data_IF_553894891319
#
_entry.id   IF_553894891319
#
_cell.length_a   1.000
_cell.length_b   1.000
_cell.length_c   1.000
_cell.angle_alpha   90.00
_cell.angle_beta   90.00
_cell.angle_gamma   90.00
#
_symmetry.space_group_name_H-M   'P 1'
#
loop_
_entity.id
_entity.type
_entity.pdbx_description
1 polymer ?
#
# COMPACT_ATOMS: atom_id res chain seq x y z
N UNK A 1 0.00 11.67 -29.57
CA UNK A 1 -1.25 11.61 -28.53
C UNK A 1 -1.02 12.21 -27.57
N UNK A 2 -2.20 12.74 -27.02
CA UNK A 2 -2.37 14.07 -25.81
C UNK A 2 -2.77 13.28 -24.50
N UNK A 3 -2.34 13.66 -23.68
CA UNK A 3 -2.23 13.58 -21.71
C UNK A 3 -3.99 12.69 -21.66
N UNK A 4 -4.93 13.59 -22.28
CA UNK A 4 -5.77 12.71 -21.89
C UNK A 4 -5.94 11.23 -22.58
N UNK A 5 -5.30 11.17 -23.48
CA UNK A 5 -5.07 9.58 -23.88
C UNK A 5 -4.23 8.84 -22.88
N UNK A 6 -3.02 9.44 -22.75
CA UNK A 6 -2.58 8.39 -21.21
C UNK A 6 -3.41 8.38 -20.09
N UNK A 7 -3.76 9.17 -19.48
CA UNK A 7 -5.34 9.16 -18.85
C UNK A 7 -5.59 8.26 -18.90
N UNK A 8 -6.94 8.03 -19.77
CA UNK A 8 -7.55 6.89 -19.91
C UNK A 8 -6.71 5.54 -20.10
N UNK A 9 -6.14 5.36 -20.49
CA UNK A 9 -4.64 4.21 -20.51
C UNK A 9 -4.47 3.89 -19.14
N UNK A 10 -4.35 4.21 -18.51
CA UNK A 10 -3.85 3.93 -17.05
C UNK A 10 -4.96 3.97 -16.06
N UNK A 11 -6.19 5.01 -16.36
CA UNK A 11 -7.37 4.47 -15.37
C UNK A 11 -8.04 3.18 -16.04
N UNK A 12 -7.95 2.66 -17.29
CA UNK A 12 -8.09 0.98 -18.05
C UNK A 12 -7.26 -0.46 -16.94
N UNK A 13 -6.27 0.57 -16.65
CA UNK A 13 -4.95 -1.06 -15.78
C UNK A 13 -5.80 -1.30 -14.57
N UNK A 14 -6.20 -2.26 -14.51
CA UNK A 14 -6.44 -2.85 -12.94
C UNK A 14 -5.88 -3.56 -12.01
N UNK A 15 -5.77 -3.12 -11.01
CA UNK A 15 -5.11 -3.23 -9.99
C UNK A 15 -5.33 -3.32 -8.70
N UNK A 16 -5.68 -5.01 -8.51
CA UNK A 16 -5.78 -5.38 -6.91
C UNK A 16 -4.94 -5.26 -5.91
N UNK A 17 -5.57 -4.62 -4.57
CA UNK A 17 -4.89 -4.79 -3.68
C UNK A 17 -3.92 -6.37 -2.68
N UNK A 18 -4.95 -7.14 -3.30
CA UNK A 18 -4.94 -9.07 -2.69
C UNK A 18 -6.04 -9.60 -4.05
N UNK A 19 -4.80 -10.80 -3.90
CA UNK A 19 -6.05 -11.34 -4.41
C UNK A 19 -6.33 -12.90 -3.79
N UNK A 20 -7.23 -14.00 -4.04
CA UNK A 20 -7.50 -14.86 -2.82
C UNK A 20 -7.52 -16.06 -3.96
N UNK A 21 -7.11 -17.34 -2.92
CA UNK A 21 -7.84 -18.86 -3.72
C UNK A 21 -8.02 -19.61 -2.77
N UNK A 22 -8.10 -21.35 -3.41
CA UNK A 22 -7.96 -22.49 -2.32
C UNK A 22 -6.95 -23.36 -2.83
N UNK A 23 -6.35 -23.73 -2.23
CA UNK A 23 -4.79 -24.59 -2.58
C UNK A 23 -5.56 -26.27 -2.10
N UNK A 24 -6.12 -27.47 -3.21
CA UNK A 24 -6.03 -28.41 -3.48
C UNK A 24 -5.23 -28.95 -2.26
N UNK A 25 -4.79 -29.18 -1.57
CA UNK A 25 -4.00 -29.99 -0.76
C UNK A 25 -4.62 -31.93 -1.23
N UNK A 26 -2.78 -32.27 -1.51
CA UNK A 26 -3.45 -33.70 -1.69
C UNK A 26 -2.44 -34.66 -0.94
N UNK A 27 -1.83 -34.09 0.02
CA UNK A 27 -0.99 -34.55 1.33
C UNK A 27 -1.03 -34.19 2.38
N UNK A 28 -1.29 -34.98 2.89
CA UNK A 28 -0.85 -34.18 4.84
C UNK A 28 0.00 -33.39 5.09
N UNK A 29 -1.04 -32.49 5.67
CA UNK A 29 -0.27 -30.71 5.59
C UNK A 29 0.76 -31.12 7.07
N UNK A 30 1.40 -31.01 7.21
CA UNK A 30 2.51 -31.10 8.18
C UNK A 30 3.95 -29.95 7.76
N UNK A 31 4.57 -29.43 9.41
CA UNK A 31 5.70 -28.52 9.30
C UNK A 31 6.71 -29.76 10.23
N UNK A 32 7.73 -29.52 9.31
CA UNK A 32 9.19 -30.44 10.20
C UNK A 32 10.30 -29.42 10.40
N UNK A 33 10.71 -29.51 11.04
CA UNK A 33 11.77 -28.56 12.27
C UNK A 33 13.49 -29.82 11.91
N UNK A 34 14.51 -28.84 11.83
CA UNK A 34 15.78 -29.76 11.32
C UNK A 34 16.04 -30.65 12.18
N UNK A 35 15.52 -30.86 12.82
CA UNK A 35 15.98 -32.12 14.18
C UNK A 35 15.01 -32.93 14.00
N UNK A 36 14.16 -33.09 12.83
CA UNK A 36 13.20 -34.04 12.32
C UNK A 36 11.77 -34.05 13.00
N UNK A 37 11.54 -33.18 14.23
CA UNK A 37 10.11 -32.92 15.04
C UNK A 37 8.99 -32.69 13.96
N UNK A 38 8.22 -33.14 14.17
CA UNK A 38 7.25 -32.94 12.97
C UNK A 38 5.85 -32.51 13.60
N UNK A 39 5.15 -31.89 13.60
CA UNK A 39 3.43 -31.24 13.95
C UNK A 39 3.04 -31.67 12.58
N UNK A 40 1.58 -32.38 12.56
CA UNK A 40 0.96 -32.39 11.67
C UNK A 40 -0.57 -31.66 12.07
N UNK A 41 -1.02 -31.09 11.20
CA UNK A 41 -2.28 -30.34 11.14
C UNK A 41 -3.11 -31.31 11.76
N UNK A 42 -3.36 -32.10 11.54
CA UNK A 42 -4.79 -33.52 11.77
C UNK A 42 -4.59 -34.26 13.06
N UNK A 43 -3.07 -33.98 13.65
CA UNK A 43 -2.78 -34.63 14.92
C UNK A 43 -3.75 -33.51 15.94
N UNK A 44 -4.65 -34.20 16.92
CA UNK A 44 -5.38 -33.04 17.81
C UNK A 44 -4.10 -31.96 18.96
N UNK A 45 -3.11 -32.57 18.98
CA UNK A 45 -1.77 -31.90 20.13
C UNK A 45 -1.05 -30.75 18.45
N UNK A 46 -1.57 -30.73 17.32
CA UNK A 46 -0.65 -29.86 16.75
C UNK A 46 -0.64 -28.71 17.37
N UNK A 47 -1.42 -28.14 18.10
CA UNK A 47 -1.80 -26.22 18.35
C UNK A 47 -0.62 -26.50 19.83
N UNK A 48 -0.87 -27.04 20.19
CA UNK A 48 0.31 -27.42 21.63
C UNK A 48 2.19 -27.77 21.29
N UNK A 49 2.26 -28.51 19.92
CA UNK A 49 3.17 -29.03 19.46
C UNK A 49 4.21 -27.47 18.75
N UNK A 50 3.17 -27.01 18.53
CA UNK A 50 3.33 -25.45 17.79
C UNK A 50 3.53 -24.31 18.84
N UNK A 51 2.96 -24.39 19.59
CA UNK A 51 3.11 -23.33 20.98
C UNK A 51 4.31 -23.80 21.79
N UNK A 52 4.59 -24.88 21.91
CA UNK A 52 6.16 -25.61 22.26
C UNK A 52 7.26 -25.14 21.43
N UNK A 53 7.27 -24.56 20.30
CA UNK A 53 8.46 -24.56 19.25
C UNK A 53 8.08 -22.55 18.73
N UNK A 54 7.18 -21.74 19.02
CA UNK A 54 6.87 -20.79 19.37
C UNK A 54 7.30 -20.04 20.19
N UNK A 55 7.30 -18.42 19.80
CA UNK A 55 8.15 -17.49 20.70
C UNK A 55 6.95 -16.37 20.41
N UNK A 56 6.66 -15.89 21.51
CA UNK A 56 5.86 -14.21 20.92
C UNK A 56 5.90 -13.54 19.85
N UNK A 57 5.13 -13.27 18.97
CA UNK A 57 5.07 -12.47 17.77
C UNK A 57 4.88 -11.21 17.71
N UNK A 58 6.64 -10.27 17.21
CA UNK A 58 6.35 -9.17 17.16
C UNK A 58 5.95 -8.31 16.86
N UNK A 59 6.34 -6.66 16.78
CA UNK A 59 5.34 -5.49 15.59
C UNK A 59 6.51 -4.89 15.68
N UNK A 60 6.42 -3.93 14.39
CA UNK A 60 7.36 -2.80 14.17
C UNK A 60 6.75 -1.66 14.60
N UNK A 61 6.59 -0.49 14.88
CA UNK A 61 6.39 0.28 15.59
C UNK A 61 7.41 1.53 15.54
N UNK A 62 7.20 2.60 14.58
CA UNK A 62 8.20 3.63 14.28
C UNK A 62 9.79 3.21 13.98
N UNK A 63 10.20 2.21 13.21
CA UNK A 63 11.49 1.11 13.05
C UNK A 63 11.81 0.16 14.20
N UNK A 64 11.37 0.45 15.10
CA UNK A 64 11.37 -0.40 16.53
C UNK A 64 10.50 -1.69 16.67
N UNK A 65 11.35 -3.18 17.10
CA UNK A 65 10.61 -4.36 17.22
C UNK A 65 10.27 -4.43 18.69
N UNK A 66 8.37 -4.52 18.73
CA UNK A 66 8.18 -4.08 20.43
C UNK A 66 6.84 -5.73 20.31
N UNK A 67 7.22 -5.64 21.61
CA UNK A 67 5.90 -7.08 21.89
C UNK A 67 4.88 -6.28 23.04
N UNK A 68 3.67 -6.47 22.54
CA UNK A 68 2.65 -5.64 23.60
C UNK A 68 1.06 -6.80 23.05
N UNK A 69 0.78 -7.18 23.62
CA UNK A 69 -0.27 -8.70 22.97
C UNK A 69 -1.58 -7.36 22.91
N UNK A 70 -1.33 -5.97 23.23
CA UNK A 70 -2.54 -5.40 23.21
C UNK A 70 -2.67 -4.90 21.90
N UNK A 71 -1.70 -4.79 20.94
CA UNK A 71 -1.30 -4.91 19.20
C UNK A 71 -1.63 -6.06 18.43
N UNK A 72 -0.92 -6.73 19.32
CA UNK A 72 -0.25 -8.15 18.61
C UNK A 72 -0.22 -9.56 19.61
N UNK A 73 -1.39 -10.25 19.75
CA UNK A 73 -1.54 -11.53 20.99
C UNK A 73 -1.42 -12.77 19.81
N UNK A 74 -0.27 -13.10 19.41
CA UNK A 74 0.15 -13.85 18.62
C UNK A 74 1.61 -14.87 19.07
N UNK A 75 1.69 -15.64 18.80
CA UNK A 75 3.06 -16.86 18.73
C UNK A 75 3.55 -16.90 17.18
N UNK A 76 4.89 -17.22 17.47
CA UNK A 76 5.25 -17.51 15.84
C UNK A 76 6.44 -18.61 15.99
N UNK A 77 6.87 -19.41 15.15
CA UNK A 77 7.20 -20.38 14.57
C UNK A 77 8.39 -19.55 13.71
N UNK A 78 9.62 -19.12 14.00
CA UNK A 78 10.30 -18.91 13.22
C UNK A 78 10.72 -19.63 12.09
N UNK A 79 10.24 -19.76 11.12
CA UNK A 79 10.30 -20.60 9.86
C UNK A 79 11.03 -20.80 8.60
N UNK A 80 11.91 -18.99 8.57
CA UNK A 80 13.07 -19.13 7.70
C UNK A 80 14.05 -19.91 8.17
N UNK A 81 14.04 -20.65 6.60
CA UNK A 81 15.81 -21.56 6.89
C UNK A 81 15.75 -22.53 7.97
N UNK A 82 14.44 -22.37 8.69
CA UNK A 82 14.42 -23.79 9.66
C UNK A 82 13.34 -24.48 9.88
N UNK A 83 12.21 -24.26 8.71
CA UNK A 83 11.05 -25.22 8.91
C UNK A 83 10.85 -25.54 7.37
N UNK A 84 10.34 -26.85 6.77
CA UNK A 84 9.74 -27.29 5.90
C UNK A 84 8.39 -27.60 5.86
N UNK A 85 7.44 -27.39 4.89
CA UNK A 85 5.94 -27.27 4.85
C UNK A 85 5.67 -29.07 4.16
N UNK A 86 5.46 -29.90 4.40
CA UNK A 86 4.46 -30.83 3.77
C UNK A 86 2.56 -30.67 3.32
N UNK A 87 2.27 -30.75 2.17
CA UNK A 87 0.84 -30.78 1.38
C UNK A 87 0.62 -29.53 1.13
N UNK A 88 1.89 -28.60 1.06
CA UNK A 88 1.54 -27.04 0.11
C UNK A 88 2.88 -26.57 -0.54
N UNK A 89 2.65 -26.61 -1.66
CA UNK A 89 3.73 -26.14 -2.67
C UNK A 89 3.23 -24.71 -3.05
N UNK A 90 3.93 -23.18 -2.37
CA UNK A 90 3.64 -22.28 -3.48
C UNK A 90 4.05 -22.13 -4.14
N UNK A 91 4.71 -22.88 -5.25
CA UNK A 91 4.78 -22.68 -6.60
C UNK A 91 3.31 -23.13 -7.51
N UNK A 92 2.50 -23.75 -6.75
CA UNK A 92 1.45 -24.13 -7.46
C UNK A 92 0.20 -23.35 -7.40
N UNK A 93 0.27 -22.37 -6.54
CA UNK A 93 -0.47 -20.85 -6.49
C UNK A 93 -0.06 -19.59 -7.22
N UNK A 94 1.70 -19.60 -7.06
CA UNK A 94 2.56 -18.35 -7.34
C UNK A 94 1.95 -17.63 -8.87
N UNK A 95 1.62 -19.12 -9.99
CA UNK A 95 1.08 -18.01 -11.32
C UNK A 95 -0.11 -17.60 -11.10
N UNK A 96 -1.27 -17.44 -10.39
CA UNK A 96 -2.09 -16.77 -10.21
C UNK A 96 -1.90 -15.22 -9.24
N UNK A 97 -0.96 -15.61 -8.36
CA UNK A 97 -0.47 -14.27 -7.48
C UNK A 97 0.23 -13.44 -8.35
N UNK A 98 1.20 -13.77 -9.60
CA UNK A 98 1.73 -13.32 -10.32
C UNK A 98 0.96 -12.08 -11.28
N UNK A 99 -0.08 -13.05 -11.77
CA UNK A 99 -1.08 -12.32 -12.84
C UNK A 99 -1.69 -11.17 -12.06
N UNK A 100 -1.78 -11.20 -11.05
CA UNK A 100 -2.27 -10.12 -10.04
C UNK A 100 -1.50 -9.01 -9.45
N UNK A 101 -1.02 -9.49 -8.76
CA UNK A 101 0.24 -8.79 -8.08
C UNK A 101 1.62 -8.50 -8.75
N UNK A 102 2.09 -9.29 -9.81
CA UNK A 102 3.33 -9.10 -10.16
C UNK A 102 3.65 -9.50 -12.01
N UNK A 103 2.76 -8.96 -12.76
CA UNK A 103 2.54 -9.20 -13.62
C UNK A 103 3.78 -9.49 -15.27
N UNK A 104 5.09 -8.20 -14.51
CA UNK A 104 6.02 -8.67 -15.24
C UNK A 104 7.14 -9.27 -14.86
N UNK A 105 7.49 -9.50 -13.56
CA UNK A 105 7.83 -10.23 -12.43
C UNK A 105 7.95 -11.74 -12.02
N UNK A 106 8.59 -12.70 -12.17
CA UNK A 106 8.76 -14.14 -11.54
C UNK A 106 8.78 -13.86 -9.92
N UNK A 107 7.61 -14.28 -9.40
CA UNK A 107 7.91 -14.31 -7.90
C UNK A 107 9.02 -15.44 -7.08
N UNK A 108 9.37 -15.44 -5.88
CA UNK A 108 9.24 -16.22 -5.42
C UNK A 108 8.73 -16.23 -3.69
N UNK A 109 8.49 -17.35 -3.13
CA UNK A 109 7.28 -17.53 -1.83
C UNK A 109 8.31 -18.23 -0.83
N UNK A 110 8.63 -17.39 0.04
CA UNK A 110 9.98 -17.66 1.37
C UNK A 110 8.93 -17.70 1.97
N UNK A 111 8.58 -18.95 3.22
CA UNK A 111 8.14 -18.96 3.95
C UNK A 111 8.82 -18.21 5.30
N UNK A 112 8.16 -17.38 5.96
CA UNK A 112 8.71 -16.67 6.73
C UNK A 112 8.63 -17.48 8.57
N UNK A 113 7.48 -17.47 8.86
CA UNK A 113 6.39 -17.41 9.84
C UNK A 113 5.54 -18.73 9.86
N UNK A 114 5.18 -19.63 10.87
CA UNK A 114 3.94 -19.96 11.00
C UNK A 114 3.76 -19.11 12.52
N UNK A 115 2.34 -18.86 12.01
CA UNK A 115 1.79 -18.10 13.27
C UNK A 115 0.50 -18.83 13.63
N UNK A 116 0.38 -18.49 15.07
CA UNK A 116 -0.68 -19.15 16.13
C UNK A 116 -1.22 -18.14 16.91
N UNK A 117 -2.64 -17.82 16.49
CA UNK A 117 -3.81 -16.96 17.28
C UNK A 117 -4.60 -17.92 18.57
N UNK A 118 -3.94 -17.48 19.27
CA UNK A 118 -4.86 -18.66 20.51
C UNK A 118 -6.62 -18.01 20.77
N UNK A 119 -7.40 -18.08 21.86
CA UNK A 119 -8.04 -17.02 22.31
C UNK A 119 -7.55 -16.13 23.19
N UNK A 120 -8.47 -15.32 22.14
CA UNK A 120 -8.32 -13.61 22.14
C UNK A 120 -7.01 -13.16 21.42
N UNK A 121 -6.59 -13.96 20.60
CA UNK A 121 -5.36 -13.76 19.92
C UNK A 121 -6.12 -13.19 18.86
N UNK A 122 -5.01 -11.95 18.21
CA UNK A 122 -5.71 -10.96 17.18
C UNK A 122 -3.87 -9.94 16.40
N UNK A 123 -4.60 -9.16 15.66
CA UNK A 123 -3.45 -8.37 15.45
C UNK A 123 -4.24 -7.01 14.95
N UNK A 124 -3.84 -5.62 15.87
CA UNK A 124 -4.03 -4.52 15.28
C UNK A 124 -3.72 -4.00 13.65
N UNK A 125 -4.49 -3.19 13.31
CA UNK A 125 -4.37 -2.83 11.62
C UNK A 125 -2.93 -2.26 11.75
N UNK A 126 -2.29 -2.45 10.47
CA UNK A 126 -0.76 -2.22 10.01
C UNK A 126 -0.65 -2.42 8.16
N UNK A 127 0.54 -2.49 8.08
CA UNK A 127 0.68 -2.36 6.80
C UNK A 127 2.23 -3.24 7.10
N UNK A 128 2.58 -4.23 6.27
CA UNK A 128 3.97 -4.63 6.32
C UNK A 128 5.35 -3.81 5.91
N UNK A 129 5.89 -3.75 6.72
CA UNK A 129 6.69 -3.20 6.44
C UNK A 129 8.15 -3.66 5.26
N UNK A 130 8.37 -3.12 4.68
CA UNK A 130 9.14 -3.71 3.21
C UNK A 130 10.80 -3.85 3.82
N UNK A 131 11.55 -4.80 3.84
CA UNK A 131 12.85 -5.29 4.66
C UNK A 131 13.67 -5.16 3.30
N UNK A 132 13.29 -5.24 1.91
CA UNK A 132 14.21 -5.10 0.99
C UNK A 132 13.25 -4.98 0.00
N UNK A 133 14.03 -4.40 -1.01
CA UNK A 133 13.65 -3.85 -3.01
C UNK A 133 12.81 -4.67 -3.49
N UNK A 134 13.15 -6.24 -3.16
CA UNK A 134 12.28 -7.33 -4.13
C UNK A 134 10.89 -7.62 -3.56
N UNK A 135 10.85 -7.34 -1.75
CA UNK A 135 9.61 -7.65 -1.32
C UNK A 135 8.12 -6.84 -1.84
N UNK A 136 7.25 -7.70 -2.63
CA UNK A 136 6.37 -7.12 -3.14
C UNK A 136 5.20 -7.29 -2.27
N UNK A 137 4.76 -8.10 -1.18
CA UNK A 137 4.05 -8.40 -0.51
C UNK A 137 3.99 -10.09 0.42
N UNK A 138 2.95 -10.32 0.78
CA UNK A 138 3.07 -11.09 1.71
C UNK A 138 2.11 -12.48 1.26
N UNK A 139 1.81 -13.66 1.41
CA UNK A 139 0.99 -14.77 1.11
C UNK A 139 0.42 -15.33 2.15
N UNK A 140 -0.44 -15.37 2.82
CA UNK A 140 -1.27 -16.02 3.69
C UNK A 140 -1.88 -17.06 3.55
N UNK A 141 -1.55 -18.26 4.43
CA UNK A 141 -2.60 -19.53 3.73
C UNK A 141 -2.66 -20.27 5.28
N UNK A 142 -4.26 -20.62 5.60
CA UNK A 142 -4.80 -21.29 6.23
C UNK A 142 -4.66 -22.27 6.29
N UNK A 143 -4.33 -22.69 7.96
CA UNK A 143 -4.42 -24.40 8.21
C UNK A 143 -5.56 -24.74 8.34
N UNK A 144 -5.83 -26.26 8.44
CA UNK A 144 -7.28 -26.63 8.36
C UNK A 144 -7.54 -26.96 9.93
N UNK A 145 -7.56 -25.70 10.78
CA UNK A 145 -7.63 -25.93 12.49
C UNK A 145 -8.60 -25.10 12.24
N UNK A 146 -9.99 -25.41 13.48
CA UNK A 146 -10.87 -25.38 13.25
C UNK A 146 -11.03 -24.13 14.75
N UNK A 147 -11.44 -22.79 14.35
CA UNK A 147 -11.66 -21.85 15.37
C UNK A 147 -12.63 -21.05 15.05
N UNK A 148 -13.21 -19.76 16.06
CA UNK A 148 -14.03 -18.72 15.93
C UNK A 148 -13.80 -17.21 15.64
N UNK A 149 -13.91 -16.91 15.13
CA UNK A 149 -13.27 -15.03 14.98
C UNK A 149 -11.85 -15.16 14.58
N UNK A 150 -11.16 -14.81 14.65
CA UNK A 150 -9.88 -14.60 14.01
C UNK A 150 -10.10 -14.30 12.29
N UNK A 151 -11.06 -13.31 11.91
CA UNK A 151 -11.16 -13.42 10.45
C UNK A 151 -9.80 -12.11 10.67
N UNK A 152 -9.35 -12.22 9.01
CA UNK A 152 -8.61 -11.51 8.57
C UNK A 152 -8.94 -10.80 7.78
N UNK A 153 -9.05 -9.32 7.61
CA UNK A 153 -9.35 -8.54 7.21
C UNK A 153 -8.49 -7.77 6.51
N UNK A 154 -8.97 -7.48 5.29
CA UNK A 154 -8.02 -6.41 4.20
C UNK A 154 -8.69 -5.14 3.74
N UNK A 155 -7.89 -3.82 3.56
CA UNK A 155 -9.02 -2.76 3.29
C UNK A 155 -7.37 -1.87 2.22
N UNK A 156 -8.22 -1.93 1.17
CA UNK A 156 -7.41 -0.85 0.20
C UNK A 156 -7.93 0.79 -0.24
N UNK A 157 -8.93 0.68 1.14
CA UNK A 157 -9.79 2.02 0.94
C UNK A 157 -11.12 1.97 0.03
N UNK A 158 -10.81 1.37 -0.84
CA UNK A 158 -12.30 0.71 -1.71
C UNK A 158 -13.02 -0.01 -0.81
N UNK A 159 -12.92 -0.52 0.16
CA UNK A 159 -13.84 -0.92 1.57
C UNK A 159 -13.13 -2.37 2.03
N UNK A 160 -13.30 -2.72 3.13
CA UNK A 160 -12.72 -3.93 3.44
C UNK A 160 -13.49 -5.63 2.87
N UNK A 161 -12.37 -6.13 2.92
CA UNK A 161 -12.88 -7.55 2.47
C UNK A 161 -12.44 -8.07 3.90
N UNK A 162 -13.69 -9.45 3.78
CA UNK A 162 -13.56 -10.24 5.47
C UNK A 162 -12.93 -11.87 4.81
N UNK A 163 -11.91 -11.99 5.39
CA UNK A 163 -11.50 -13.72 5.26
C UNK A 163 -11.39 -14.25 6.12
N UNK A 164 -12.77 -15.40 6.43
CA UNK A 164 -13.22 -16.27 7.46
C UNK A 164 -12.55 -17.77 7.46
N UNK A 165 -12.10 -17.89 7.82
CA UNK A 165 -11.06 -19.70 8.02
C UNK A 165 -11.16 -20.26 8.90
N UNK A 166 -12.38 -19.96 9.96
CA UNK A 166 -12.71 -20.73 11.01
C UNK A 166 -13.62 -22.03 10.82
N UNK A 167 -14.09 -22.63 9.48
CA UNK A 167 -14.70 -23.68 9.38
C UNK A 167 -13.94 -24.45 8.41
N UNK A 168 -13.82 -25.53 8.00
CA UNK A 168 -12.74 -26.16 7.89
C UNK A 168 -13.17 -25.99 6.28
N UNK A 169 -12.70 -25.76 5.30
CA UNK A 169 -12.84 -25.66 3.57
C UNK A 169 -12.19 -26.59 2.87
N UNK A 170 -12.66 -27.04 2.18
CA UNK A 170 -12.06 -28.25 1.24
C UNK A 170 -10.58 -27.57 0.26
N UNK A 171 -9.68 -28.01 1.09
CA UNK A 171 -8.45 -27.23 0.93
C UNK A 171 -7.79 -26.57 2.26
N UNK A 172 -6.56 -25.90 1.39
CA UNK A 172 -6.35 -24.40 2.38
C UNK A 172 -6.34 -23.13 1.55
N UNK A 173 -7.26 -22.41 2.23
CA UNK A 173 -7.66 -21.37 1.73
C UNK A 173 -6.09 -20.46 1.93
N UNK A 174 -5.85 -19.41 0.97
CA UNK A 174 -4.75 -18.20 1.08
C UNK A 174 -5.52 -16.96 0.48
N UNK A 175 -4.97 -15.56 1.15
CA UNK A 175 -4.91 -14.60 0.43
C UNK A 175 -3.17 -14.04 0.23
N UNK A 176 -3.17 -13.79 -1.02
CA UNK A 176 -1.91 -12.78 -1.10
C UNK A 176 -2.05 -10.96 -1.78
N UNK A 177 -1.29 -10.65 -0.85
CA UNK A 177 -1.37 -8.96 -0.66
C UNK A 177 -0.22 -7.98 -0.98
N UNK A 178 -0.35 -7.09 -1.45
CA UNK A 178 0.78 -6.28 -1.32
C UNK A 178 1.17 -5.93 -0.06
N UNK A 179 2.35 -5.37 0.27
CA UNK A 179 2.79 -4.94 1.33
C UNK A 179 1.94 -3.96 2.08
N UNK A 180 1.82 -2.93 1.47
CA UNK A 180 1.06 -1.49 1.37
C UNK A 180 -0.19 -1.25 1.83
N UNK A 181 -1.00 -2.35 1.59
CA UNK A 181 -2.34 -2.85 2.29
C UNK A 181 -2.42 -2.67 3.24
N UNK A 182 -3.17 -2.07 4.16
CA UNK A 182 -3.99 -2.07 5.53
C UNK A 182 -4.46 -3.54 5.31
N UNK A 183 -4.27 -4.23 6.54
CA UNK A 183 -4.90 -5.73 7.31
C UNK A 183 -4.51 -5.89 8.36
N UNK A 184 -5.58 -6.61 9.20
CA UNK A 184 -5.46 -7.44 10.86
C UNK A 184 -5.95 -8.52 10.77
N UNK A 185 -5.92 -8.66 12.24
CA UNK A 185 -6.73 -10.13 12.03
C UNK A 185 -7.91 -9.83 13.69
N UNK A 186 -8.72 -9.99 13.46
CA UNK A 186 -9.51 -9.98 14.37
C UNK A 186 -9.68 -10.97 15.82
N UNK A 187 -10.55 -10.76 16.75
CA UNK A 187 -10.28 -11.42 18.31
C UNK A 187 -11.01 -12.81 17.73
N UNK A 188 -9.79 -13.84 17.98
CA UNK A 188 -10.20 -15.54 18.24
C UNK A 188 -11.20 -15.33 19.29
N UNK A 189 -12.51 -16.16 18.85
CA UNK A 189 -13.16 -16.00 20.03
C UNK A 189 -13.27 -17.73 20.67
N UNK A 190 -12.61 -18.74 19.85
CA UNK A 190 -12.71 -19.99 20.74
C UNK A 190 -11.79 -20.61 19.48
N UNK A 191 -11.04 -21.91 19.53
CA UNK A 191 -9.86 -22.89 19.16
C UNK A 191 -8.83 -21.50 18.92
N UNK A 192 -7.73 -22.38 17.68
CA UNK A 192 -6.63 -21.15 17.42
C UNK A 192 -6.92 -21.02 15.77
N UNK A 193 -6.33 -19.97 15.51
CA UNK A 193 -5.78 -19.80 14.15
C UNK A 193 -4.67 -19.50 13.61
N UNK A 194 -4.32 -20.28 12.79
CA UNK A 194 -3.37 -21.12 12.17
C UNK A 194 -2.54 -21.02 10.71
N UNK A 195 -1.62 -19.81 10.65
CA UNK A 195 -1.55 -19.63 9.23
C UNK A 195 -0.42 -19.53 8.88
N UNK A 196 0.28 -19.92 7.72
CA UNK A 196 1.91 -19.97 7.02
C UNK A 196 1.59 -18.66 6.55
N UNK A 197 2.47 -17.94 6.84
CA UNK A 197 3.03 -16.89 5.90
C UNK A 197 4.15 -16.62 5.04
N UNK A 198 4.55 -16.46 3.98
CA UNK A 198 5.37 -16.34 3.12
C UNK A 198 5.64 -14.80 3.01
N UNK A 199 6.85 -14.66 2.62
CA UNK A 199 7.48 -13.37 2.02
C UNK A 199 7.36 -13.74 0.45
N UNK A 200 6.43 -12.87 -0.11
CA UNK A 200 6.46 -12.64 -2.09
C UNK A 200 7.75 -11.68 -2.51
N UNK A 201 8.48 -11.96 -2.99
CA UNK A 201 9.61 -11.62 -3.58
C UNK A 201 9.78 -11.15 -5.16
N UNK A 202 10.34 -10.29 -6.00
CA UNK A 202 10.70 -10.58 -7.19
C UNK A 202 12.24 -11.21 -7.35
N UNK A 203 11.76 -12.11 -8.11
CA UNK A 203 13.04 -12.62 -8.66
C UNK A 203 13.77 -12.05 -9.59
N UNK A 204 13.61 -10.96 -10.12
CA UNK A 204 13.97 -9.78 -11.15
C UNK A 204 13.81 -11.00 -12.56
N UNK A 205 13.09 -11.81 -12.89
CA UNK A 205 13.08 -12.59 -14.07
C UNK A 205 11.43 -12.26 -14.86
N UNK A 206 11.54 -11.76 -16.22
CA UNK A 206 10.67 -11.28 -16.50
C UNK A 206 9.86 -12.07 -17.38
N UNK A 207 8.49 -11.60 -17.57
CA UNK A 207 7.12 -12.31 -18.20
C UNK A 207 6.66 -11.59 -18.56
N UNK A 208 7.78 -11.26 -19.94
CA UNK A 208 7.26 -10.65 -21.22
C UNK A 208 6.27 -10.75 -22.01
N UNK A 209 5.32 -11.87 -22.27
CA UNK A 209 4.41 -11.86 -23.04
C UNK A 209 2.67 -11.36 -22.28
N UNK A 210 2.92 -11.32 -20.97
CA UNK A 210 1.65 -10.85 -20.21
C UNK A 210 1.82 -9.63 -19.86
N UNK A 211 3.26 -8.71 -19.80
CA UNK A 211 3.36 -7.35 -19.58
C UNK A 211 2.80 -6.57 -21.18
N UNK A 212 3.08 -6.94 -22.29
CA UNK A 212 3.13 -6.56 -23.65
C UNK A 212 1.80 -5.82 -23.88
N UNK A 213 0.92 -7.48 -23.60
CA UNK A 213 -0.46 -7.08 -23.85
C UNK A 213 -1.32 -6.00 -22.75
N UNK A 214 -1.30 -6.45 -21.48
CA UNK A 214 -1.56 -5.29 -20.34
C UNK A 214 -1.68 -3.76 -20.68
N UNK A 215 -0.26 -3.57 -20.63
CA UNK A 215 0.33 -2.22 -21.74
C UNK A 215 0.56 -1.80 -22.93
N UNK A 216 0.05 -2.05 -23.62
CA UNK A 216 -0.03 -1.83 -24.80
C UNK A 216 -0.40 -0.52 -25.01
N UNK A 217 -1.77 -0.05 -24.10
CA UNK A 217 -2.75 1.43 -24.62
C UNK A 217 -1.48 2.43 -24.14
N UNK A 218 -0.69 1.67 -22.89
CA UNK A 218 0.13 3.04 -22.18
C UNK A 218 1.15 3.14 -22.98
N UNK A 219 2.19 1.97 -23.69
CA UNK A 219 3.14 2.07 -24.80
C UNK A 219 2.76 2.90 -25.64
N UNK A 220 1.31 2.62 -26.72
CA UNK A 220 0.81 4.13 -27.92
C UNK A 220 0.58 5.33 -26.67
N UNK A 221 0.15 5.31 -25.98
CA UNK A 221 -0.60 6.39 -25.47
C UNK A 221 1.59 7.42 -25.16
N UNK A 222 2.46 6.78 -24.82
CA UNK A 222 3.67 7.35 -24.28
C UNK A 222 4.50 7.81 -25.55
N UNK A 223 4.23 6.83 -26.67
CA UNK A 223 5.00 6.64 -28.39
C UNK A 223 4.52 8.41 -28.81
N UNK A 224 3.31 8.93 -28.38
CA UNK A 224 2.59 9.85 -28.86
C UNK A 224 2.92 11.36 -28.19
N UNK A 225 3.77 11.32 -26.83
CA UNK A 225 3.96 12.23 -26.39
C UNK A 225 5.10 12.94 -27.01
N UNK A 226 4.73 13.74 -27.68
CA UNK A 226 5.56 14.82 -28.51
C UNK A 226 6.65 16.07 -27.32
N UNK A 227 5.76 16.60 -26.67
CA UNK A 227 6.05 17.58 -25.74
C UNK A 227 7.14 17.42 -24.67
N UNK A 228 8.34 18.21 -24.58
CA UNK A 228 9.16 18.29 -23.65
C UNK A 228 9.08 18.65 -21.85
N UNK A 229 7.56 19.86 -21.90
CA UNK A 229 7.67 19.92 -20.82
C UNK A 229 7.39 18.24 -19.49
N UNK A 230 7.73 18.86 -18.65
CA UNK A 230 7.16 17.82 -17.65
C UNK A 230 5.96 17.35 -17.32
N UNK A 231 5.93 15.79 -17.11
CA UNK A 231 4.68 15.52 -16.89
C UNK A 231 4.70 14.60 -15.39
N UNK A 232 3.38 14.98 -14.88
CA UNK A 232 3.50 14.32 -12.92
C UNK A 232 2.29 13.52 -12.97
N UNK A 233 2.31 12.21 -12.48
CA UNK A 233 1.42 11.22 -12.47
C UNK A 233 1.76 9.96 -11.26
N UNK A 234 0.12 11.14 -10.52
CA UNK A 234 0.07 10.22 -9.02
C UNK A 234 0.04 8.72 -9.04
N UNK A 235 0.81 8.18 -8.28
CA UNK A 235 0.83 7.20 -8.01
C UNK A 235 -0.57 5.93 -7.34
N UNK A 236 -0.62 5.00 -7.89
CA UNK A 236 -1.94 4.50 -6.88
C UNK A 236 -1.88 3.63 -5.67
N UNK A 237 -0.62 3.16 -5.93
CA UNK A 237 -0.49 2.75 -4.19
C UNK A 237 0.38 3.32 -3.51
N UNK A 238 -0.17 3.20 -2.48
CA UNK A 238 1.02 4.07 -1.03
C UNK A 238 2.67 3.87 -1.58
N UNK A 239 3.32 4.76 -1.56
CA UNK A 239 4.87 4.42 -1.55
C UNK A 239 5.50 4.26 -0.03
N UNK A 240 5.83 3.50 0.27
CA UNK A 240 6.25 3.03 1.76
C UNK A 240 7.63 3.40 1.75
N UNK A 241 8.01 4.78 1.99
CA UNK A 241 9.59 5.07 2.97
C UNK A 241 9.63 4.69 3.87
N UNK A 242 11.14 4.36 4.76
CA UNK A 242 11.43 4.47 5.64
C UNK A 242 11.20 6.12 6.22
N UNK A 243 11.23 6.77 7.54
CA UNK A 243 10.88 7.82 7.63
C UNK A 243 11.98 8.75 7.30
N UNK A 244 11.07 10.13 6.57
CA UNK A 244 11.71 11.22 6.06
C UNK A 244 12.74 10.87 4.65
N UNK A 245 13.06 9.77 3.97
CA UNK A 245 13.33 9.25 2.99
C UNK A 245 12.60 9.73 2.06
N UNK A 246 13.26 10.88 1.07
CA UNK A 246 12.50 10.85 -0.40
C UNK A 246 12.22 9.74 -0.84
N UNK A 247 10.99 9.38 -1.38
CA UNK A 247 10.75 7.79 -2.47
C UNK A 247 11.58 8.40 -3.60
N UNK A 248 12.06 6.82 -4.27
CA UNK A 248 12.68 6.36 -5.32
C UNK A 248 12.21 5.70 -6.05
N UNK A 249 12.49 5.21 -7.22
CA UNK A 249 12.30 4.46 -7.99
C UNK A 249 12.07 2.56 -7.41
N UNK A 250 12.72 2.39 -6.23
CA UNK A 250 12.69 1.09 -5.65
C UNK A 250 11.70 1.54 -4.53
N UNK A 251 10.99 2.31 -4.19
CA UNK A 251 10.20 2.53 -3.37
C UNK A 251 8.74 1.97 -4.09
N UNK A 252 8.59 2.46 -5.32
CA UNK A 252 7.71 1.56 -5.99
C UNK A 252 7.08 0.44 -6.30
N UNK A 253 5.61 0.02 -6.20
CA UNK A 253 5.26 -1.33 -5.74
C UNK A 253 4.16 -1.34 -7.30
N UNK A 254 3.83 -2.74 -7.43
CA UNK A 254 2.51 -3.08 -8.62
C UNK A 254 2.58 -1.63 -9.96
N UNK A 255 1.51 -1.84 -10.31
CA UNK A 255 1.85 -0.74 -11.62
C UNK A 255 2.33 0.47 -11.77
N UNK A 256 2.84 1.04 -10.50
CA UNK A 256 3.29 2.19 -10.66
C UNK A 256 5.09 2.15 -10.89
N UNK A 257 5.87 0.85 -10.17
CA UNK A 257 7.30 0.17 -10.51
C UNK A 257 6.99 0.23 -12.21
N UNK A 258 6.16 -0.39 -12.73
CA UNK A 258 5.70 -1.15 -14.71
C UNK A 258 6.16 0.21 -15.13
N UNK A 259 5.06 1.44 -14.82
CA UNK A 259 4.76 2.25 -15.08
C UNK A 259 6.34 3.21 -15.31
N UNK A 260 7.08 3.47 -14.06
CA UNK A 260 8.25 4.23 -14.30
C UNK A 260 9.49 3.57 -15.51
N UNK A 261 9.14 2.01 -15.10
CA UNK A 261 10.32 1.05 -16.12
C UNK A 261 10.14 1.02 -17.24
N UNK A 262 8.29 1.65 -18.05
CA UNK A 262 7.94 1.72 -18.94
C UNK A 262 8.49 3.38 -19.65
N UNK A 263 8.50 4.24 -19.05
CA UNK A 263 9.13 5.62 -19.58
C UNK A 263 10.60 5.66 -19.58
N UNK A 264 11.23 4.58 -18.21
CA UNK A 264 12.70 5.10 -18.59
C UNK A 264 12.82 3.94 -20.03
N UNK A 265 12.57 2.72 -20.46
CA UNK A 265 12.25 2.01 -21.51
C UNK A 265 12.16 2.89 -22.68
N UNK A 266 10.79 3.78 -22.71
CA UNK A 266 10.97 4.66 -23.45
C UNK A 266 12.00 5.66 -23.67
N UNK A 267 13.02 6.25 -22.99
CA UNK A 267 13.95 6.80 -23.18
C UNK A 267 13.65 8.48 -22.08
N UNK A 268 12.39 8.49 -21.41
CA UNK A 268 12.10 9.47 -20.39
C UNK A 268 13.10 9.22 -18.91
N UNK A 269 13.54 10.28 -18.52
CA UNK A 269 13.87 10.46 -16.79
C UNK A 269 12.74 10.01 -16.39
N UNK A 270 12.85 9.33 -15.07
CA UNK A 270 11.26 9.07 -14.25
C UNK A 270 12.62 9.56 -12.83
N UNK A 271 11.53 10.66 -12.07
CA UNK A 271 11.58 10.67 -10.22
C UNK A 271 10.76 10.72 -9.77
N UNK A 272 10.35 9.62 -8.51
CA UNK A 272 9.59 9.84 -7.78
C UNK A 272 9.35 11.08 -6.80
N UNK A 273 8.68 11.44 -6.79
CA UNK A 273 8.46 12.96 -5.88
C UNK A 273 7.37 12.23 -5.07
N UNK A 274 7.66 13.33 -4.14
CA UNK A 274 6.59 13.68 -3.21
C UNK A 274 5.37 14.40 -3.17
N UNK A 275 4.02 14.62 -2.90
CA UNK A 275 3.15 15.68 -3.73
C UNK A 275 2.64 16.14 -2.47
N UNK A 276 1.64 16.96 -2.66
CA UNK A 276 0.69 17.71 -1.70
C UNK A 276 -0.40 18.25 -3.07
N UNK A 277 -1.87 17.54 -2.50
CA UNK A 277 -3.23 18.20 -3.30
C UNK A 277 -3.49 19.06 -2.24
N UNK A 278 -4.27 19.88 -2.60
CA UNK A 278 -5.48 20.51 -1.81
C UNK A 278 -6.75 20.75 -2.91
N UNK A 279 -7.81 19.80 -2.49
CA UNK A 279 -8.69 19.41 -3.02
C UNK A 279 -10.44 20.12 -2.26
N UNK A 280 -11.40 20.83 -2.93
CA UNK A 280 -11.86 21.42 -2.56
C UNK A 280 -12.97 20.21 -1.82
N UNK A 281 -13.34 20.63 -0.61
CA UNK A 281 -14.22 20.35 0.38
C UNK A 281 -15.88 20.29 0.25
N UNK A 282 -16.33 19.81 -0.54
CA UNK A 282 -17.95 19.98 -0.76
C UNK A 282 -18.76 18.85 0.17
N UNK A 283 -18.13 18.50 1.55
CA UNK A 283 -18.97 18.04 2.74
C UNK A 283 -19.10 16.34 2.03
N UNK A 284 -18.20 16.02 1.11
CA UNK A 284 -17.75 14.54 1.63
C UNK A 284 -17.10 14.02 2.38
N UNK A 285 -17.37 12.28 2.69
CA UNK A 285 -16.20 11.80 3.62
C UNK A 285 -15.20 11.71 3.26
N UNK A 286 -14.58 12.86 4.30
CA UNK A 286 -12.90 13.27 4.45
C UNK A 286 -11.80 11.57 3.55
N UNK A 287 -12.42 10.60 4.29
CA UNK A 287 -11.56 9.13 3.86
C UNK A 287 -11.23 8.42 2.66
N UNK A 288 -11.88 9.53 1.77
CA UNK A 288 -11.46 8.81 0.11
C UNK A 288 -11.01 10.15 -0.93
N UNK A 289 -10.28 10.09 -0.81
CA UNK A 289 -9.47 11.27 -1.96
C UNK A 289 -10.40 11.27 -3.18
N UNK A 290 -11.38 12.14 -3.67
CA UNK A 290 -12.11 12.65 -4.18
C UNK A 290 -11.80 13.30 -6.10
N UNK A 291 -11.58 12.84 -7.11
CA UNK A 291 -11.11 14.15 -7.60
C UNK A 291 -12.01 15.37 -8.19
N UNK A 292 -11.33 16.18 -8.02
CA UNK A 292 -12.43 17.20 -8.72
C UNK A 292 -11.67 18.21 -9.57
N UNK A 293 -12.44 18.55 -10.54
CA UNK A 293 -12.12 19.78 -11.41
C UNK A 293 -10.88 20.56 -11.36
N UNK A 294 -10.85 21.05 -9.45
CA UNK A 294 -10.55 21.97 -9.27
C UNK A 294 -9.32 21.72 -8.16
N UNK A 295 -8.58 20.81 -8.57
CA UNK A 295 -7.41 20.38 -7.96
C UNK A 295 -6.38 21.28 -7.72
N UNK A 296 -5.74 21.71 -6.62
CA UNK A 296 -4.30 22.89 -6.83
C UNK A 296 -3.09 21.49 -5.70
N UNK A 297 -2.30 20.60 -7.39
CA UNK A 297 -1.49 20.21 -7.07
C UNK A 297 -0.10 20.66 -6.55
N UNK A 298 0.64 20.27 -6.10
CA UNK A 298 1.95 20.98 -5.81
C UNK A 298 3.13 19.55 -5.77
N UNK A 299 4.55 19.96 -6.32
CA UNK A 299 5.67 19.12 -6.35
C UNK A 299 6.12 19.23 -5.01
N UNK A 300 7.02 18.52 -3.76
CA UNK A 300 7.64 18.36 -2.57
C UNK A 300 8.79 18.25 -2.86
N UNK A 301 10.23 18.69 -2.51
CA UNK A 301 11.19 18.11 -2.31
C UNK A 301 11.52 16.63 -1.21
N UNK A 302 10.66 16.65 -0.19
CA UNK A 302 10.59 15.45 0.14
C UNK A 302 9.43 15.73 0.63
N UNK A 303 8.97 14.35 1.76
CA UNK A 303 7.87 14.22 2.56
C UNK A 303 7.51 15.24 3.33
N UNK A 304 6.84 16.13 3.77
CA UNK A 304 6.14 16.78 4.89
C UNK A 304 6.19 16.37 6.36
N UNK A 305 7.36 16.71 7.04
CA UNK A 305 7.96 16.43 8.72
C UNK A 305 6.13 16.04 9.44
N UNK A 306 6.50 15.34 10.18
CA UNK A 306 4.90 14.97 11.04
C UNK A 306 4.87 15.96 11.70
N UNK A 307 5.98 17.09 12.16
CA UNK A 307 5.80 18.37 13.00
C UNK A 307 5.32 18.83 12.39
N UNK A 308 5.33 19.11 11.07
CA UNK A 308 4.88 20.27 9.97
C UNK A 308 2.96 20.09 9.42
N UNK A 309 2.86 18.74 9.68
CA UNK A 309 1.84 18.00 9.37
C UNK A 309 0.70 18.56 10.76
N UNK A 310 1.43 18.35 11.96
CA UNK A 310 1.15 18.84 13.18
C UNK A 310 0.83 20.15 13.60
N UNK A 311 1.28 21.16 12.94
CA UNK A 311 1.24 22.87 12.96
C UNK A 311 0.54 23.49 11.93
N UNK A 312 -0.25 22.70 11.06
CA UNK A 312 -0.86 23.07 10.15
C UNK A 312 -2.33 23.89 10.62
N UNK A 313 -2.19 25.47 10.29
CA UNK A 313 -3.46 26.20 11.22
C UNK A 313 -5.14 25.99 10.02
N UNK A 314 -5.85 26.80 10.50
CA UNK A 314 -6.98 27.20 9.96
C UNK A 314 -6.73 27.69 8.26
N UNK A 315 -5.72 27.94 8.24
CA UNK A 315 -5.55 29.22 6.66
C UNK A 315 -4.50 28.34 6.53
N UNK A 316 -4.37 27.73 5.25
CA UNK A 316 -3.07 27.19 4.51
C UNK A 316 -2.86 27.65 3.38
N UNK A 317 -1.88 28.13 2.97
CA UNK A 317 -1.07 28.48 1.62
C UNK A 317 0.15 27.86 0.86
N UNK A 318 0.11 28.01 -0.66
CA UNK A 318 1.09 27.35 -0.94
C UNK A 318 2.55 28.40 -1.28
N UNK A 319 2.18 29.69 -0.96
CA UNK A 319 2.70 30.89 -1.14
C UNK A 319 3.57 31.42 0.24
N UNK A 320 4.92 32.11 -0.05
CA UNK A 320 5.30 32.22 1.70
C UNK A 320 4.58 33.78 1.99
N UNK A 321 3.74 34.86 0.96
CA UNK A 321 3.35 35.76 1.63
C UNK A 321 2.09 35.32 1.42
N UNK A 322 1.00 35.74 2.99
CA UNK A 322 -0.77 35.85 2.98
C UNK A 322 -1.24 36.90 3.31
N UNK A 323 -2.21 36.85 2.26
CA UNK A 323 -2.85 38.36 2.33
C UNK A 323 -4.49 38.00 3.31
N UNK A 324 -4.61 38.48 4.28
CA UNK A 324 -6.38 38.29 4.84
C UNK A 324 -6.44 39.64 4.91
N UNK A 325 -7.61 40.11 4.16
CA UNK A 325 -8.48 41.22 4.29
C UNK A 325 -9.56 41.03 4.89
N UNK A 326 -9.72 41.68 5.89
CA UNK A 326 -10.94 41.60 6.98
C UNK A 326 -11.83 43.16 6.32
N UNK A 327 -11.98 43.29 5.24
CA UNK A 327 -12.56 43.99 4.60
C UNK A 327 -14.12 44.04 4.43
N UNK A 328 -14.91 42.87 4.38
CA UNK A 328 -15.53 42.39 3.95
C UNK A 328 -16.73 41.57 5.49
N UNK A 329 -16.41 42.31 6.83
CA UNK A 329 -17.16 41.46 7.57
C UNK A 329 -17.31 39.76 8.31
N UNK A 330 -16.34 39.07 7.48
CA UNK A 330 -16.14 37.53 7.76
C UNK A 330 -15.66 37.36 9.00
N UNK A 331 -15.85 36.53 10.13
CA UNK A 331 -14.95 36.15 11.35
C UNK A 331 -13.72 35.15 10.68
N UNK A 332 -12.84 36.07 9.75
CA UNK A 332 -11.40 34.82 9.79
C UNK A 332 -11.01 35.01 11.18
N UNK A 333 -10.41 33.84 11.34
CA UNK A 333 -9.63 33.82 12.65
C UNK A 333 -8.40 34.72 12.65
N UNK A 334 -7.80 35.35 13.56
CA UNK A 334 -6.73 36.58 13.44
C UNK A 334 -5.52 35.58 13.38
N UNK A 335 -5.48 34.76 12.92
CA UNK A 335 -4.43 33.64 12.69
C UNK A 335 -3.60 33.96 11.57
N UNK A 336 -1.94 33.85 11.41
CA UNK A 336 -1.51 33.68 10.31
C UNK A 336 -1.64 32.66 9.70
N UNK A 337 -1.65 32.12 8.34
CA UNK A 337 -1.41 31.74 7.44
C UNK A 337 -0.26 30.64 7.18
N UNK A 338 -0.91 29.28 7.48
CA UNK A 338 0.75 28.48 7.12
C UNK A 338 1.32 28.42 5.90
N UNK A 339 2.16 29.00 5.86
CA UNK A 339 2.61 28.38 4.35
C UNK A 339 3.39 27.32 4.19
N UNK A 340 3.53 26.65 3.07
CA UNK A 340 3.55 25.53 2.81
C UNK A 340 4.95 25.52 1.63
N UNK A 341 5.01 27.40 1.29
CA UNK A 341 5.88 27.02 0.17
C UNK A 341 7.72 26.71 0.30
N UNK A 342 8.12 26.68 1.77
CA UNK A 342 9.51 25.97 1.86
C UNK A 342 9.58 24.80 1.57
N UNK A 343 8.47 23.98 1.35
CA UNK A 343 8.20 22.57 0.96
C UNK A 343 8.34 22.27 -0.39
N UNK A 344 7.54 23.43 -1.26
CA UNK A 344 7.40 22.79 -2.51
C UNK A 344 8.45 23.26 -3.38
N UNK A 345 8.60 22.51 -4.39
CA UNK A 345 9.54 22.77 -6.35
C UNK A 345 8.31 24.02 -6.88
N UNK A 346 9.12 23.88 -7.86
CA UNK A 346 8.31 24.99 -9.06
C UNK A 346 7.17 24.36 -9.43
N UNK A 347 6.60 24.88 -9.56
CA UNK A 347 5.15 24.54 -9.87
C UNK A 347 5.04 23.79 -11.67
N UNK A 348 4.31 22.72 -11.48
CA UNK A 348 4.18 22.04 -12.77
C UNK A 348 2.47 22.26 -13.08
N UNK A 349 2.17 22.99 -14.16
CA UNK A 349 1.03 22.86 -14.31
C UNK A 349 -0.65 22.07 -14.18
N UNK A 350 -1.06 22.26 -14.02
CA UNK A 350 -2.21 21.10 -13.39
C UNK A 350 -2.98 20.53 -14.66
N UNK A 351 -2.73 20.95 -16.16
CA UNK A 351 -3.02 20.55 -17.36
C UNK A 351 -1.96 19.01 -17.71
N UNK A 352 -0.48 19.41 -16.64
CA UNK A 352 0.77 18.56 -16.91
C UNK A 352 0.94 17.15 -16.25
N UNK A 353 -0.67 17.14 -14.88
CA UNK A 353 -0.56 16.67 -13.98
C UNK A 353 -1.59 15.11 -14.55
N UNK A 354 -1.55 14.15 -14.66
CA UNK A 354 -1.90 12.94 -15.39
C UNK A 354 -2.85 12.33 -13.98
N UNK A 355 -3.50 12.85 -13.10
CA UNK A 355 -4.26 12.03 -11.80
C UNK A 355 -5.15 10.59 -12.45
N UNK A 356 -4.79 10.00 -11.58
CA UNK A 356 -5.83 8.69 -11.75
C UNK A 356 -6.33 8.38 -10.74
N UNK A 357 -7.50 8.05 -11.65
CA UNK A 357 -8.73 7.80 -10.74
C UNK A 357 -8.46 6.90 -9.67
N UNK A 358 -7.61 5.89 -9.72
CA UNK A 358 -7.76 5.29 -8.43
C UNK A 358 -6.26 5.55 -7.53
N UNK A 359 -6.02 6.86 -7.77
CA UNK A 359 -4.49 7.37 -6.94
C UNK A 359 -4.81 7.29 -5.18
N UNK A 360 -3.58 6.72 -4.82
CA UNK A 360 -3.02 6.66 -3.55
C UNK A 360 -2.97 7.57 -2.97
N UNK A 361 -3.89 8.51 -1.44
CA UNK A 361 -3.60 9.85 -1.24
C UNK A 361 -4.29 9.78 0.32
N UNK A 362 -3.15 10.52 1.14
CA UNK A 362 -3.32 10.06 2.64
C UNK A 362 -3.76 11.62 2.72
N UNK A 363 -5.26 11.89 3.42
CA UNK A 363 -5.55 12.78 4.03
C UNK A 363 -4.72 13.27 5.36
N UNK A 364 -4.31 14.72 5.50
CA UNK A 364 -3.37 14.87 6.76
C UNK A 364 -4.02 16.11 7.12
N UNK A 365 -4.92 16.86 6.67
CA UNK A 365 -5.43 18.37 7.39
C UNK A 365 -6.62 18.87 6.19
N UNK A 366 -7.44 19.40 7.31
CA UNK A 366 -8.40 19.88 6.71
C UNK A 366 -8.46 21.56 6.72
N UNK A 367 -8.52 22.71 5.84
CA UNK A 367 -8.23 24.15 6.03
C UNK A 367 -8.55 24.86 4.99
N UNK A 368 -9.23 25.87 5.57
CA UNK A 368 -9.31 27.35 4.13
C UNK A 368 -8.00 27.11 3.48
N UNK A 369 -7.92 26.75 2.05
CA UNK A 369 -7.49 26.86 1.57
C UNK A 369 -6.64 28.31 0.29
N UNK A 370 -5.68 28.74 -0.18
CA UNK A 370 -5.72 29.62 -1.35
C UNK A 370 -4.23 29.19 -1.74
N UNK A 371 -4.14 29.02 -3.17
CA UNK A 371 -2.88 28.79 -3.46
C UNK A 371 -1.76 30.21 -3.86
N UNK A 372 -2.41 31.26 -3.72
CA UNK A 372 -1.84 32.43 -3.91
C UNK A 372 -1.94 33.30 -2.34
N UNK A 373 -2.56 32.69 -1.38
CA UNK A 373 -2.46 33.77 -0.29
C UNK A 373 -3.12 34.50 0.37
N UNK A 374 -4.46 34.51 -1.32
CA UNK A 374 -5.96 35.35 -1.04
C UNK A 374 -6.97 34.80 -0.47
N UNK A 375 -7.17 34.90 0.82
CA UNK A 375 -8.57 33.87 2.09
C UNK A 375 -9.92 34.82 1.71
N UNK A 376 -9.43 36.09 1.23
CA UNK A 376 -10.81 36.86 1.42
C UNK A 376 -12.04 36.38 0.41
N UNK A 377 -11.30 36.38 -1.28
CA UNK A 377 -12.32 36.15 -2.33
C UNK A 377 -11.87 34.97 -3.17
N UNK A 378 -10.66 34.09 -2.45
CA UNK A 378 -9.58 33.32 -3.60
C UNK A 378 -10.05 31.79 -2.50
N UNK A 379 -10.09 32.02 -1.40
CA UNK A 379 -10.00 30.79 -0.16
C UNK A 379 -11.13 29.83 -0.46
N UNK A 380 -11.06 28.79 -0.29
CA UNK A 380 -12.33 27.83 -0.66
C UNK A 380 -11.65 26.56 0.62
N UNK A 381 -13.11 26.00 1.21
CA UNK A 381 -12.56 24.60 2.49
C UNK A 381 -12.12 23.68 1.83
N UNK A 382 -11.11 23.17 2.11
CA UNK A 382 -10.11 21.93 1.73
C UNK A 382 -9.70 20.95 2.25
N UNK A 383 -9.51 19.83 2.00
CA UNK A 383 -8.98 19.32 1.86
C UNK A 383 -7.86 18.77 1.77
N UNK A 384 -6.27 18.89 2.23
CA UNK A 384 -4.99 18.52 1.94
C UNK A 384 -4.34 17.07 2.03
N UNK A 385 -4.46 16.35 0.95
CA UNK A 385 -3.68 15.32 0.75
C UNK A 385 -2.20 15.27 0.74
N UNK A 386 -1.46 14.02 0.79
CA UNK A 386 -0.16 13.96 0.77
C UNK A 386 -0.12 12.36 -0.31
N UNK A 387 0.36 12.17 -1.09
CA UNK A 387 0.77 11.50 -2.14
C UNK A 387 2.06 10.93 -2.99
N UNK A 388 2.20 10.18 -3.25
CA UNK A 388 3.53 10.13 -4.56
C UNK A 388 3.57 10.29 -5.69
N UNK A 389 4.15 11.05 -6.59
CA UNK A 389 3.88 10.71 -7.97
C UNK A 389 4.90 10.49 -8.89
N UNK A 390 5.06 9.76 -10.01
CA UNK A 390 6.05 9.84 -11.21
C UNK A 390 6.41 11.28 -11.68
N UNK A 391 7.16 11.90 -11.95
CA UNK A 391 7.24 13.24 -12.37
C UNK A 391 8.35 12.76 -13.88
N UNK A 392 7.66 12.80 -14.79
CA UNK A 392 8.21 12.27 -15.71
C UNK A 392 8.84 13.22 -16.71
N UNK A 393 10.46 13.64 -17.54
CA UNK A 393 10.62 13.94 -18.15
C UNK A 393 11.27 14.06 -19.61
N UNK A 394 11.72 14.05 -20.47
CA UNK A 394 12.56 13.87 -21.25
C UNK A 394 14.20 14.71 -21.51
#
# INVERSE_FOLDING_TARGET
MSLPALKRALDALDEVACCEGVFAATERVAIMLPDGDVGAADDPRFVDWLLAHSELAPFGDGGETKLDPAVRNAQRLVARDRATVNGFDPALVLPEIEDALSPRYHLEATLTDVLVYPTDGRFARHRDTPYTRELVGTLVVGLPIRHTGGAFIVDDGAGPRTFDWGEPVAGLPWVALFSDVDHLVEPVISGARVTLVYALSSTGRRRDAATAARYAAVHRAIDGLTDTAPIVIPCARHVITGDAKAPDLESLRGTDRELAQIFVDAGFRVAVRSCVIASPNNGAQASRFEQHEDLTPALMAAPLPPSVIASLGQLVAFVPDTHISNDGGGDYPDEEATSLAPYLLPGVPIDRWVIRTKAAATLIHEALFDQYGFFGNGGFDAYLYTLAALEVTR
#
